data_IF_159075650964
#
_entry.id   IF_159075650964
#
_cell.length_a   1.000
_cell.length_b   1.000
_cell.length_c   1.000
_cell.angle_alpha   90.00
_cell.angle_beta   90.00
_cell.angle_gamma   90.00
#
_symmetry.space_group_name_H-M   'P 1'
#
loop_
_entity.id
_entity.type
_entity.pdbx_description
1 polymer ?
#
# COMPACT_ATOMS: atom_id res chain seq x y z
N UNK A 1 -29.47 -45.46 -6.19
CA UNK A 1 -29.53 -45.22 -5.07
C UNK A 1 -27.85 -43.96 -4.73
N UNK A 2 -26.54 -44.53 -5.78
CA UNK A 2 -25.74 -43.95 -5.66
C UNK A 2 -25.49 -42.39 -6.08
N UNK A 3 -26.39 -43.03 -7.36
CA UNK A 3 -26.47 -41.73 -8.66
C UNK A 3 -26.95 -40.52 -7.79
N UNK A 4 -27.82 -40.35 -7.02
CA UNK A 4 -28.86 -39.16 -6.13
C UNK A 4 -27.80 -38.96 -5.27
N UNK A 5 -27.13 -39.68 -4.14
CA UNK A 5 -25.96 -39.17 -3.00
C UNK A 5 -24.72 -38.21 -3.69
N UNK A 6 -24.32 -38.85 -4.82
CA UNK A 6 -23.05 -37.82 -5.52
C UNK A 6 -23.82 -36.72 -6.20
N UNK A 7 -24.97 -36.27 -6.40
CA UNK A 7 -25.42 -35.32 -7.03
C UNK A 7 -25.90 -34.16 -5.68
N UNK A 8 -25.47 -35.01 -4.46
CA UNK A 8 -26.26 -34.06 -3.05
C UNK A 8 -24.97 -33.36 -2.41
N UNK A 9 -24.10 -34.38 -2.62
CA UNK A 9 -22.65 -34.33 -2.14
C UNK A 9 -21.83 -32.79 -2.70
N UNK A 10 -22.09 -33.14 -3.52
CA UNK A 10 -21.42 -32.21 -4.76
C UNK A 10 -21.88 -30.69 -4.52
N UNK A 11 -23.63 -30.50 -4.18
CA UNK A 11 -24.16 -29.40 -4.13
C UNK A 11 -23.96 -28.31 -2.60
N UNK A 12 -23.66 -29.61 -1.78
CA UNK A 12 -23.17 -29.12 -0.47
C UNK A 12 -21.44 -29.05 -0.26
N UNK A 13 -20.77 -29.72 -1.21
CA UNK A 13 -19.35 -28.90 -1.17
C UNK A 13 -19.48 -27.33 -2.14
N UNK A 14 -20.18 -27.20 -3.18
CA UNK A 14 -20.21 -25.96 -3.23
C UNK A 14 -21.18 -24.93 -2.95
N UNK A 15 -21.75 -25.25 -1.94
CA UNK A 15 -22.73 -24.64 -1.07
C UNK A 15 -21.67 -23.79 0.15
N UNK A 16 -20.68 -25.07 0.72
CA UNK A 16 -20.15 -24.86 1.48
C UNK A 16 -18.81 -24.06 1.03
N UNK A 17 -18.44 -24.02 -0.03
CA UNK A 17 -17.05 -23.20 -0.58
C UNK A 17 -17.95 -21.72 -0.92
N UNK A 18 -18.73 -21.53 -1.30
CA UNK A 18 -19.26 -20.50 -1.11
C UNK A 18 -19.92 -19.79 -0.08
N UNK A 19 -20.17 -20.09 0.80
CA UNK A 19 -20.34 -19.70 2.26
C UNK A 19 -19.17 -19.37 2.66
N UNK A 20 -17.23 -19.76 2.76
CA UNK A 20 -16.44 -19.99 2.59
C UNK A 20 -15.50 -18.74 2.54
N UNK A 21 -15.69 -18.79 0.77
CA UNK A 21 -15.98 -16.96 0.12
C UNK A 21 -16.03 -16.10 0.81
N UNK A 22 -17.96 -16.30 1.29
CA UNK A 22 -18.79 -15.06 1.22
C UNK A 22 -18.52 -14.98 3.21
N UNK A 23 -17.86 -15.34 3.83
CA UNK A 23 -16.91 -15.33 5.78
C UNK A 23 -15.67 -14.41 4.92
N UNK A 24 -14.80 -14.64 4.38
CA UNK A 24 -14.12 -14.10 3.95
C UNK A 24 -13.64 -12.65 3.51
N UNK A 25 -14.77 -12.44 2.64
CA UNK A 25 -15.14 -11.25 2.05
C UNK A 25 -16.11 -10.38 2.66
N UNK A 26 -16.93 -10.98 3.97
CA UNK A 26 -17.63 -10.29 5.33
C UNK A 26 -16.47 -9.66 5.84
N UNK A 27 -15.37 -10.93 6.77
CA UNK A 27 -14.41 -10.62 7.35
C UNK A 27 -13.57 -9.22 6.97
N UNK A 28 -12.95 -9.51 6.09
CA UNK A 28 -12.24 -8.35 5.42
C UNK A 28 -12.83 -6.92 5.17
N UNK A 29 -14.08 -6.95 5.24
CA UNK A 29 -15.11 -5.86 5.38
C UNK A 29 -15.26 -5.28 6.40
N UNK A 30 -15.02 -5.90 7.52
CA UNK A 30 -15.14 -5.66 8.87
C UNK A 30 -16.71 -5.87 9.29
N UNK A 31 -17.43 -6.61 8.62
CA UNK A 31 -18.93 -7.07 8.97
C UNK A 31 -18.59 -8.21 10.11
N UNK A 32 -18.41 -8.38 11.17
CA UNK A 32 -17.57 -9.39 11.58
C UNK A 32 -19.05 -10.45 11.71
N UNK A 33 -20.20 -10.46 12.67
CA UNK A 33 -20.94 -11.27 12.91
C UNK A 33 -21.50 -11.78 11.68
N UNK A 34 -21.92 -11.06 10.71
CA UNK A 34 -22.10 -12.11 9.74
C UNK A 34 -20.86 -12.80 8.85
N UNK A 35 -19.91 -12.02 9.21
CA UNK A 35 -18.50 -13.30 8.51
C UNK A 35 -18.65 -14.49 9.27
N UNK A 36 -18.55 -14.51 10.55
CA UNK A 36 -18.36 -15.61 11.87
C UNK A 36 -19.55 -16.77 11.09
N UNK A 37 -21.15 -16.10 11.40
CA UNK A 37 -22.13 -17.28 11.08
C UNK A 37 -22.01 -17.73 9.70
N UNK A 38 -21.52 -17.49 8.67
CA UNK A 38 -21.21 -17.82 7.53
C UNK A 38 -20.36 -18.91 7.94
N UNK A 39 -18.85 -18.20 8.36
CA UNK A 39 -17.61 -19.33 8.57
C UNK A 39 -18.45 -20.30 9.53
N UNK A 40 -19.50 -20.42 10.49
CA UNK A 40 -19.34 -21.94 11.31
C UNK A 40 -20.49 -22.61 10.31
N UNK A 41 -21.22 -21.94 9.79
CA UNK A 41 -22.10 -22.53 8.30
C UNK A 41 -21.28 -23.52 7.56
N UNK A 42 -19.88 -22.87 7.23
CA UNK A 42 -19.23 -24.11 6.00
C UNK A 42 -18.62 -24.71 7.05
N UNK A 43 -18.29 -24.15 8.40
CA UNK A 43 -17.47 -25.39 8.95
C UNK A 43 -18.23 -26.58 9.58
N UNK A 44 -19.65 -26.62 9.86
CA UNK A 44 -20.67 -27.68 10.16
C UNK A 44 -20.64 -28.24 8.45
N UNK A 45 -20.78 -27.70 7.92
CA UNK A 45 -21.23 -28.81 6.85
C UNK A 45 -19.89 -29.49 5.52
N UNK A 46 -18.76 -29.21 6.70
CA UNK A 46 -17.47 -29.52 5.92
C UNK A 46 -17.09 -30.74 7.13
N UNK A 47 -17.43 -30.64 8.40
CA UNK A 47 -17.09 -31.62 9.21
C UNK A 47 -17.74 -32.34 8.75
N UNK A 48 -19.20 -32.01 8.86
CA UNK A 48 -20.40 -33.46 8.78
C UNK A 48 -20.15 -34.24 7.78
N UNK A 49 -19.96 -33.76 5.98
CA UNK A 49 -18.82 -34.29 4.84
C UNK A 49 -17.86 -34.52 4.78
N UNK A 50 -16.75 -34.51 6.12
CA UNK A 50 -14.84 -34.59 5.91
C UNK A 50 -14.28 -33.65 4.72
N UNK A 51 -14.69 -32.57 4.82
CA UNK A 51 -13.88 -31.98 3.88
C UNK A 51 -13.18 -31.45 3.97
N UNK A 52 -11.85 -31.97 4.33
CA UNK A 52 -10.46 -31.86 5.09
C UNK A 52 -9.82 -30.41 4.53
N UNK A 53 -9.91 -30.14 3.22
CA UNK A 53 -9.62 -28.38 2.79
C UNK A 53 -10.08 -27.68 2.77
N UNK A 54 -11.33 -28.12 2.92
CA UNK A 54 -12.33 -26.69 3.57
C UNK A 54 -12.14 -26.37 5.26
N UNK A 55 -12.58 -27.49 5.93
CA UNK A 55 -12.03 -27.21 7.36
C UNK A 55 -10.45 -26.66 7.78
N UNK A 56 -9.49 -27.23 6.90
CA UNK A 56 -8.26 -26.29 7.25
C UNK A 56 -8.21 -24.84 6.62
N UNK A 57 -8.85 -24.97 5.36
CA UNK A 57 -9.23 -23.13 4.83
C UNK A 57 -9.93 -22.47 6.29
N UNK A 58 -11.51 -23.22 6.22
CA UNK A 58 -12.13 -22.29 7.86
C UNK A 58 -11.23 -22.02 8.40
N UNK A 59 -10.47 -23.32 9.13
CA UNK A 59 -9.49 -22.94 10.57
C UNK A 59 -8.35 -21.27 10.16
N UNK A 60 -8.04 -21.34 9.14
CA UNK A 60 -7.23 -20.22 8.43
C UNK A 60 -7.93 -18.91 8.92
N UNK A 61 -9.23 -19.09 7.95
CA UNK A 61 -10.02 -17.56 7.97
C UNK A 61 -9.90 -17.36 9.91
N UNK A 62 -10.26 -18.67 10.42
CA UNK A 62 -10.97 -18.51 11.86
C UNK A 62 -9.51 -17.41 12.69
N UNK A 63 -8.88 -18.35 12.60
CA UNK A 63 -7.33 -17.74 13.37
C UNK A 63 -7.02 -16.46 12.80
N UNK A 64 -7.18 -16.60 11.77
CA UNK A 64 -6.77 -14.49 11.56
C UNK A 64 -7.51 -13.69 11.95
N UNK A 65 -8.88 -13.98 12.29
CA UNK A 65 -9.82 -13.22 12.55
C UNK A 65 -10.38 -12.88 14.03
N UNK A 66 -10.11 -14.04 14.90
CA UNK A 66 -10.72 -14.33 16.18
C UNK A 66 -9.90 -13.35 16.86
N UNK A 67 -10.33 -12.55 17.98
CA UNK A 67 -9.65 -11.98 18.48
C UNK A 67 -8.89 -12.50 19.62
N UNK A 68 -9.35 -13.88 20.60
CA UNK A 68 -8.93 -14.53 21.58
C UNK A 68 -7.48 -15.51 20.60
N UNK A 69 -6.58 -14.66 20.83
CA UNK A 69 -5.55 -15.43 21.12
C UNK A 69 -5.24 -17.17 21.39
N UNK A 70 -5.69 -17.53 22.06
CA UNK A 70 -5.49 -19.06 22.53
C UNK A 70 -6.29 -20.04 21.66
N UNK A 71 -7.32 -19.34 21.16
CA UNK A 71 -8.48 -19.55 20.02
C UNK A 71 -7.74 -19.73 19.07
N UNK A 72 -7.37 -18.40 18.91
CA UNK A 72 -6.84 -18.45 17.07
C UNK A 72 -5.64 -19.45 16.86
N UNK A 73 -4.92 -19.07 17.96
CA UNK A 73 -3.49 -20.31 17.63
C UNK A 73 -4.15 -21.81 17.57
N UNK A 74 -5.28 -22.12 18.66
CA UNK A 74 -6.06 -23.23 18.44
C UNK A 74 -6.64 -23.64 16.92
N UNK A 75 -6.72 -22.86 16.30
CA UNK A 75 -7.55 -23.30 15.31
C UNK A 75 -6.44 -23.18 14.06
N UNK A 76 -5.42 -22.51 14.13
CA UNK A 76 -4.64 -22.40 13.08
C UNK A 76 -3.44 -23.51 12.80
N UNK A 77 -3.33 -24.95 14.41
CA UNK A 77 -2.60 -25.58 14.86
C UNK A 77 -3.50 -26.75 14.34
N UNK A 78 -4.92 -26.51 14.14
CA UNK A 78 -5.69 -27.70 13.64
C UNK A 78 -5.33 -27.57 12.07
N UNK A 79 -5.48 -26.51 11.25
CA UNK A 79 -5.06 -26.11 9.95
C UNK A 79 -3.86 -27.11 9.33
N UNK A 80 -2.79 -26.47 10.39
CA UNK A 80 -1.26 -26.66 9.97
C UNK A 80 -1.58 -28.84 10.34
N UNK A 81 -2.22 -28.74 10.99
CA UNK A 81 -2.37 -30.37 11.28
C UNK A 81 -3.10 -31.31 9.94
N UNK A 82 -3.96 -30.47 9.41
CA UNK A 82 -4.70 -30.84 8.48
C UNK A 82 -4.01 -31.21 7.25
N UNK A 83 -3.27 -29.73 6.89
CA UNK A 83 -2.64 -29.60 6.09
C UNK A 83 -1.23 -30.47 5.54
N UNK A 84 -0.79 -30.91 7.09
CA UNK A 84 -0.01 -31.88 6.76
C UNK A 84 0.07 -33.07 6.36
N UNK A 85 -1.15 -33.78 7.03
CA UNK A 85 -2.25 -34.99 6.71
C UNK A 85 -2.56 -34.90 5.41
N UNK A 86 -2.91 -34.04 4.41
CA UNK A 86 -2.91 -34.04 2.93
C UNK A 86 -1.94 -33.85 1.91
N UNK A 87 -0.31 -33.75 2.86
CA UNK A 87 0.89 -33.25 2.14
C UNK A 87 0.65 -31.51 1.26
N UNK A 88 -0.03 -31.23 1.94
CA UNK A 88 -0.64 -29.65 1.31
C UNK A 88 0.30 -28.36 1.71
N UNK A 89 1.45 -28.46 0.76
CA UNK A 89 2.81 -27.98 1.16
C UNK A 89 1.99 -26.40 0.97
N UNK A 90 0.86 -26.36 0.33
CA UNK A 90 0.57 -24.63 0.28
C UNK A 90 0.02 -24.09 1.55
N UNK A 91 -1.02 -24.96 2.33
CA UNK A 91 -1.76 -24.87 3.50
C UNK A 91 -0.70 -25.16 4.99
N UNK A 92 0.41 -26.19 4.50
CA UNK A 92 1.30 -26.02 5.58
C UNK A 92 2.08 -24.36 6.03
N UNK A 93 2.17 -24.22 4.65
CA UNK A 93 3.04 -22.64 4.72
C UNK A 93 2.23 -21.51 4.88
N UNK A 94 1.28 -21.76 4.61
CA UNK A 94 0.25 -20.40 4.85
C UNK A 94 -0.37 -20.68 6.00
N UNK A 95 -1.05 -21.93 6.62
CA UNK A 95 -1.25 -21.68 8.49
C UNK A 95 0.09 -21.77 9.49
N UNK A 96 1.48 -21.96 8.44
CA UNK A 96 2.30 -21.51 8.80
C UNK A 96 3.42 -20.19 9.29
N UNK A 97 2.75 -19.61 8.36
CA UNK A 97 2.92 -17.59 8.63
C UNK A 97 2.09 -17.52 9.36
N UNK A 98 0.91 -17.60 9.70
CA UNK A 98 -0.24 -17.20 10.21
C UNK A 98 0.10 -17.27 12.08
N UNK A 99 0.35 -18.48 12.54
CA UNK A 99 1.29 -18.41 13.48
C UNK A 99 2.47 -18.05 13.73
N UNK A 100 2.72 -17.90 12.61
CA UNK A 100 4.45 -17.20 13.17
C UNK A 100 4.00 -15.78 13.09
N UNK A 101 3.18 -14.95 12.72
CA UNK A 101 3.00 -13.73 12.77
C UNK A 101 2.12 -13.48 14.47
N UNK A 102 1.26 -14.37 14.58
CA UNK A 102 0.58 -14.42 16.19
C UNK A 102 2.04 -14.53 17.19
N UNK A 103 2.78 -15.25 17.14
CA UNK A 103 3.74 -15.85 18.02
C UNK A 103 4.78 -14.41 18.14
N UNK A 104 4.76 -13.65 17.08
CA UNK A 104 5.74 -12.52 16.91
C UNK A 104 5.33 -11.50 17.64
N UNK A 105 3.54 -11.54 17.38
CA UNK A 105 2.81 -10.36 18.07
C UNK A 105 2.53 -10.70 19.70
N UNK A 106 2.64 -12.01 20.01
CA UNK A 106 3.09 -12.79 21.49
C UNK A 106 4.45 -12.45 21.97
N UNK A 107 5.63 -11.68 21.22
CA UNK A 107 7.07 -11.67 21.75
C UNK A 107 7.67 -12.64 21.55
N UNK A 108 6.96 -13.93 20.90
CA UNK A 108 8.07 -15.34 20.93
C UNK A 108 8.56 -14.98 19.60
N UNK A 109 10.29 -15.11 19.55
CA UNK A 109 11.33 -14.49 18.45
C UNK A 109 11.12 -16.39 17.59
N UNK A 110 10.82 -17.12 17.98
CA UNK A 110 10.57 -18.11 17.04
C UNK A 110 9.57 -17.93 15.79
N UNK A 111 8.55 -17.18 16.01
CA UNK A 111 7.66 -17.01 15.18
C UNK A 111 8.65 -16.38 13.56
N UNK A 112 9.19 -15.76 13.94
CA UNK A 112 10.27 -15.08 12.87
C UNK A 112 10.65 -15.99 11.96
N UNK A 113 11.45 -17.20 12.51
CA UNK A 113 12.02 -18.78 12.03
C UNK A 113 10.61 -19.47 10.99
N UNK A 114 9.94 -19.66 11.73
CA UNK A 114 8.43 -19.97 11.10
C UNK A 114 8.23 -19.33 9.69
N UNK A 115 8.02 -18.20 9.91
CA UNK A 115 8.06 -16.89 8.90
C UNK A 115 9.13 -16.95 7.67
N UNK A 116 9.87 -17.77 8.08
CA UNK A 116 10.97 -18.14 7.37
C UNK A 116 10.90 -19.16 6.56
N UNK A 117 10.60 -20.22 7.53
CA UNK A 117 10.55 -21.52 6.89
C UNK A 117 9.41 -21.41 5.98
N UNK A 118 7.81 -20.87 6.29
CA UNK A 118 6.56 -20.92 5.39
C UNK A 118 7.12 -20.50 3.97
N UNK A 119 7.88 -19.01 4.00
CA UNK A 119 8.53 -18.17 2.97
C UNK A 119 8.99 -19.26 2.34
N UNK A 120 9.72 -20.19 2.27
CA UNK A 120 10.98 -21.43 1.78
C UNK A 120 9.71 -21.93 1.40
N UNK A 121 8.74 -22.78 1.97
CA UNK A 121 7.68 -23.96 1.63
C UNK A 121 6.75 -23.24 0.52
N UNK A 122 6.35 -21.97 0.55
CA UNK A 122 5.68 -21.02 -0.68
C UNK A 122 6.64 -21.12 -2.17
N UNK A 123 8.25 -20.75 -1.60
CA UNK A 123 9.01 -20.91 -2.73
C UNK A 123 9.28 -22.09 -3.65
N UNK A 124 8.87 -23.27 -2.94
CA UNK A 124 9.16 -24.79 -2.92
C UNK A 124 7.96 -24.80 -4.16
N UNK A 125 6.60 -24.71 -3.53
CA UNK A 125 5.46 -24.47 -4.18
C UNK A 125 5.25 -23.61 -5.58
N UNK A 126 6.32 -22.93 -5.75
CA UNK A 126 6.58 -22.24 -7.04
C UNK A 126 5.58 -20.76 -6.70
N UNK A 127 5.18 -20.86 -5.60
CA UNK A 127 4.44 -19.52 -5.20
C UNK A 127 5.24 -18.06 -4.48
N UNK A 128 5.97 -17.65 -5.67
CA UNK A 128 7.23 -16.85 -5.60
C UNK A 128 6.90 -15.82 -5.05
N UNK A 129 5.64 -14.96 -5.26
CA UNK A 129 5.21 -13.52 -5.12
C UNK A 129 4.65 -13.84 -3.06
N UNK A 130 4.19 -14.77 -2.93
CA UNK A 130 3.34 -14.96 -1.53
C UNK A 130 5.04 -15.17 -0.59
N UNK A 131 5.91 -16.05 -1.09
CA UNK A 131 6.82 -16.73 -0.30
C UNK A 131 7.78 -15.47 -0.41
N UNK A 132 7.61 -13.98 -1.02
CA UNK A 132 8.43 -12.64 -1.08
C UNK A 132 7.85 -12.12 0.06
N UNK A 133 6.33 -12.12 0.23
CA UNK A 133 5.38 -11.25 1.32
C UNK A 133 5.67 -11.49 2.18
N UNK A 134 5.77 -12.93 2.37
CA UNK A 134 6.04 -13.78 3.90
C UNK A 134 7.74 -13.42 4.16
N UNK A 135 8.02 -13.66 3.64
CA UNK A 135 9.69 -12.94 4.38
C UNK A 135 9.83 -11.63 4.16
N UNK A 136 9.38 -10.39 3.54
CA UNK A 136 9.33 -9.00 4.20
C UNK A 136 8.70 -9.15 5.53
N UNK A 137 7.39 -9.82 5.97
CA UNK A 137 6.87 -9.85 6.98
C UNK A 137 8.02 -10.23 8.09
N UNK A 138 8.67 -11.61 8.00
CA UNK A 138 9.53 -11.83 8.64
C UNK A 138 10.80 -10.78 8.99
N UNK A 139 11.51 -10.20 8.10
CA UNK A 139 12.11 -8.92 8.05
C UNK A 139 11.58 -8.01 8.91
N UNK A 140 10.47 -7.96 9.02
CA UNK A 140 9.90 -6.39 9.67
C UNK A 140 9.66 -7.20 11.11
N UNK A 141 9.42 -8.20 11.52
CA UNK A 141 9.82 -8.87 12.64
C UNK A 141 11.38 -8.82 13.48
N UNK A 142 12.02 -8.92 12.33
CA UNK A 142 13.63 -9.33 12.84
C UNK A 142 13.92 -7.99 13.08
N UNK A 143 13.35 -6.64 11.93
CA UNK A 143 13.61 -5.29 12.82
C UNK A 143 13.21 -4.84 14.34
N UNK A 144 12.06 -5.34 14.47
CA UNK A 144 10.67 -4.48 15.61
C UNK A 144 11.70 -5.74 16.98
N UNK A 145 12.56 -6.33 16.13
CA UNK A 145 13.19 -7.37 17.63
C UNK A 145 15.19 -7.12 17.65
N UNK A 146 15.07 -5.94 16.83
CA UNK A 146 16.48 -5.79 16.77
C UNK A 146 17.42 -6.33 16.48
N UNK A 147 17.32 -7.06 15.05
CA UNK A 147 17.80 -7.97 14.50
C UNK A 147 18.41 -7.23 13.04
N UNK A 148 19.22 -6.41 13.15
CA UNK A 148 19.47 -5.28 12.07
C UNK A 148 20.18 -6.27 10.69
N UNK A 149 21.22 -7.00 10.77
CA UNK A 149 21.82 -7.99 9.78
C UNK A 149 20.39 -8.63 9.20
N UNK A 150 20.08 -9.48 10.45
CA UNK A 150 18.90 -10.48 9.31
C UNK A 150 17.52 -9.75 8.49
N UNK A 151 17.20 -8.36 9.33
CA UNK A 151 16.44 -7.41 8.86
C UNK A 151 16.57 -7.33 7.20
N UNK A 152 18.01 -6.70 7.26
CA UNK A 152 18.73 -6.29 5.93
C UNK A 152 18.97 -7.43 4.39
N UNK A 153 19.15 -8.41 4.94
CA UNK A 153 19.32 -9.91 4.06
C UNK A 153 17.94 -10.59 3.73
N UNK A 154 16.69 -10.26 4.81
CA UNK A 154 15.65 -10.90 3.78
C UNK A 154 14.81 -9.86 3.33
N UNK A 155 15.06 -8.32 3.80
CA UNK A 155 14.28 -7.56 3.04
C UNK A 155 14.97 -7.36 1.42
N UNK A 156 16.19 -7.39 1.45
CA UNK A 156 16.92 -7.48 0.04
C UNK A 156 16.31 -8.66 -0.79
N UNK A 157 16.36 -10.11 -0.18
CA UNK A 157 15.69 -10.99 -0.96
C UNK A 157 14.29 -10.52 -1.32
N UNK A 158 13.43 -10.31 -0.25
CA UNK A 158 12.31 -9.92 -0.43
C UNK A 158 11.95 -9.41 -1.63
N UNK A 159 12.68 -8.27 -1.73
CA UNK A 159 12.50 -6.80 -2.91
C UNK A 159 12.90 -7.31 -4.32
N UNK A 160 14.13 -8.32 -3.97
CA UNK A 160 14.13 -9.02 -5.01
C UNK A 160 13.12 -9.22 -6.16
N UNK A 161 12.52 -10.15 -5.89
CA UNK A 161 10.61 -10.64 -6.61
C UNK A 161 9.80 -9.49 -6.18
N UNK A 162 9.70 -8.39 -4.88
CA UNK A 162 8.71 -7.65 -4.94
C UNK A 162 8.61 -6.52 -5.59
N UNK A 163 9.93 -5.85 -5.95
CA UNK A 163 9.99 -5.01 -7.16
C UNK A 163 9.39 -5.08 -8.22
N UNK A 164 9.00 -6.01 -8.50
CA UNK A 164 8.04 -6.70 -9.88
C UNK A 164 6.69 -6.31 -9.29
N UNK A 165 6.08 -6.41 -8.83
CA UNK A 165 4.89 -6.52 -8.29
C UNK A 165 3.86 -5.83 -8.80
N UNK A 166 2.44 -6.08 -9.21
CA UNK A 166 1.68 -5.39 -9.35
C UNK A 166 1.38 -4.27 -8.38
N UNK A 167 1.00 -4.79 -7.57
CA UNK A 167 1.00 -4.39 -5.91
C UNK A 167 1.42 -3.12 -5.84
N UNK A 168 1.46 -1.47 -5.97
CA UNK A 168 2.54 -0.34 -6.27
C UNK A 168 2.55 -0.57 -4.99
N UNK A 169 2.18 -0.75 -3.68
CA UNK A 169 2.90 -0.33 -2.37
C UNK A 169 3.95 -1.55 -2.37
N UNK A 170 3.96 -2.65 -2.86
CA UNK A 170 4.81 -3.83 -2.43
C UNK A 170 6.83 -3.49 -2.30
N UNK A 171 7.19 -2.51 -3.41
CA UNK A 171 8.08 -1.93 -3.45
C UNK A 171 8.56 -0.93 -2.83
N UNK A 172 8.02 -0.64 -2.21
CA UNK A 172 8.34 0.78 -1.04
C UNK A 172 8.24 0.23 0.21
N UNK A 173 7.60 -0.47 0.18
CA UNK A 173 7.11 -1.12 1.66
C UNK A 173 8.47 -2.19 1.76
N UNK A 174 8.91 -2.91 0.66
CA UNK A 174 10.29 -3.74 1.05
C UNK A 174 11.43 -2.90 1.35
N UNK A 175 11.70 -1.84 0.55
CA UNK A 175 12.43 -0.67 0.51
C UNK A 175 12.62 -0.35 2.39
N UNK A 176 11.36 0.17 2.69
CA UNK A 176 11.49 0.56 4.23
C UNK A 176 11.50 0.31 5.00
N UNK A 177 11.31 -1.33 5.03
CA UNK A 177 11.40 -2.78 5.80
C UNK A 177 12.87 -2.80 5.58
N UNK A 178 13.69 -2.63 4.55
CA UNK A 178 15.33 -2.73 4.12
C UNK A 178 16.12 -0.99 5.20
N UNK A 179 15.52 -0.08 4.94
CA UNK A 179 15.86 0.89 5.45
C UNK A 179 15.52 0.75 7.19
N UNK A 180 14.79 0.67 7.93
CA UNK A 180 15.04 -0.02 9.51
C UNK A 180 15.89 -0.30 9.50
N UNK A 181 16.42 -2.21 8.82
CA UNK A 181 17.19 -2.89 9.13
C UNK A 181 18.50 -1.84 8.85
N UNK A 182 19.03 -1.18 8.23
CA UNK A 182 19.69 -0.23 7.99
C UNK A 182 20.35 0.97 9.16
N UNK A 183 18.47 1.76 10.02
CA UNK A 183 18.76 2.07 10.75
C UNK A 183 19.33 1.49 11.94
N UNK A 184 19.38 0.30 12.55
CA UNK A 184 19.23 0.00 13.30
C UNK A 184 21.04 -0.35 12.93
N UNK A 185 21.39 -0.85 12.08
CA UNK A 185 22.90 -1.14 11.95
C UNK A 185 23.60 0.30 11.89
N UNK A 186 23.29 1.43 11.94
CA UNK A 186 23.64 2.59 11.46
C UNK A 186 24.60 2.76 10.53
N UNK A 187 24.03 2.46 9.61
CA UNK A 187 24.42 2.84 8.45
C UNK A 187 23.89 3.99 7.83
N UNK A 188 24.61 5.28 8.05
CA UNK A 188 23.62 6.73 7.87
C UNK A 188 23.59 7.39 6.41
N UNK A 189 24.84 6.92 5.63
CA UNK A 189 24.73 6.97 4.68
C UNK A 189 23.96 6.12 3.81
N UNK A 190 23.80 5.02 3.92
CA UNK A 190 23.01 4.26 2.90
C UNK A 190 21.68 4.42 3.38
N UNK A 191 21.40 4.94 4.46
CA UNK A 191 20.08 5.42 5.68
C UNK A 191 19.31 6.35 4.41
N UNK A 192 20.29 7.62 4.12
CA UNK A 192 19.69 8.60 3.65
C UNK A 192 19.90 8.44 2.16
N UNK A 193 20.88 8.09 1.42
CA UNK A 193 20.79 7.72 0.36
C UNK A 193 19.08 6.71 -0.07
N UNK A 194 19.18 5.60 0.72
CA UNK A 194 18.01 4.78 0.60
C UNK A 194 16.34 5.82 0.45
N UNK A 195 16.54 6.27 2.01
CA UNK A 195 15.31 7.00 2.40
C UNK A 195 14.97 8.14 0.85
N UNK A 196 16.03 9.31 0.93
CA UNK A 196 15.86 10.01 -0.65
C UNK A 196 15.31 9.21 -1.96
N UNK A 197 15.96 8.11 -2.08
CA UNK A 197 15.32 7.25 -3.22
C UNK A 197 13.77 6.19 -3.44
N UNK A 198 13.16 5.84 -2.01
CA UNK A 198 11.95 5.78 -1.81
C UNK A 198 11.18 7.09 -1.96
N UNK A 199 10.93 8.12 -1.38
CA UNK A 199 10.36 9.58 -1.26
C UNK A 199 10.38 10.11 -2.59
N UNK A 200 11.61 10.25 -3.84
CA UNK A 200 11.19 10.61 -4.49
C UNK A 200 10.41 9.71 -5.86
N UNK A 201 10.55 8.24 -5.54
CA UNK A 201 9.75 7.85 -6.88
C UNK A 201 8.77 6.74 -6.20
N UNK A 202 8.09 7.24 -5.09
CA UNK A 202 6.48 6.74 -4.61
C UNK A 202 6.29 7.84 -3.63
N UNK A 203 4.61 7.91 -3.03
CA UNK A 203 4.32 8.76 -2.25
C UNK A 203 3.92 7.81 -1.60
N UNK A 204 5.10 7.72 -0.47
CA UNK A 204 4.62 6.82 0.21
C UNK A 204 3.60 6.87 1.33
N UNK A 205 3.53 8.67 1.50
CA UNK A 205 2.17 8.77 2.45
C UNK A 205 0.50 8.23 2.20
N UNK A 206 0.30 8.17 0.88
CA UNK A 206 -0.35 7.40 0.50
C UNK A 206 -0.72 5.56 0.68
N UNK A 207 0.50 5.45 0.98
CA UNK A 207 0.73 3.85 1.41
C UNK A 207 0.60 3.98 3.24
N UNK A 208 -0.43 3.67 3.96
CA UNK A 208 -0.52 3.58 5.25
C UNK A 208 0.56 2.78 6.08
N UNK A 209 1.07 1.41 5.89
CA UNK A 209 1.21 0.74 6.09
C UNK A 209 2.87 0.80 5.81
N UNK A 210 3.22 1.05 4.55
CA UNK A 210 4.59 1.47 4.56
C UNK A 210 4.73 2.56 5.33
N UNK A 211 4.13 4.05 5.21
CA UNK A 211 4.68 5.13 5.84
C UNK A 211 4.78 5.22 7.44
N UNK A 212 4.21 3.98 7.70
CA UNK A 212 4.51 3.59 9.21
C UNK A 212 5.20 3.17 9.47
N UNK A 213 5.87 1.84 8.93
CA UNK A 213 7.32 1.29 8.78
C UNK A 213 8.07 2.32 8.81
N UNK A 214 7.87 3.74 8.14
CA UNK A 214 8.97 4.49 7.95
C UNK A 214 9.38 5.35 9.04
N UNK A 215 7.80 5.63 9.81
CA UNK A 215 8.04 6.14 10.84
C UNK A 215 8.68 5.30 12.05
N UNK A 216 8.49 4.30 12.54
CA UNK A 216 9.35 3.07 13.06
C UNK A 216 10.31 3.33 13.11
N UNK A 217 11.40 3.31 11.72
CA UNK A 217 12.35 3.35 11.43
C UNK A 217 13.10 4.38 11.96
N UNK A 218 12.62 5.52 11.67
CA UNK A 218 13.05 7.42 11.92
C UNK A 218 12.88 7.40 13.80
N UNK A 219 12.17 6.55 14.52
CA UNK A 219 11.81 7.12 15.94
C UNK A 219 13.47 6.90 16.38
N UNK A 220 13.98 5.50 15.59
CA UNK A 220 15.50 5.12 15.84
C UNK A 220 16.48 5.97 15.11
N UNK A 221 16.21 6.56 14.31
CA UNK A 221 17.17 7.78 13.74
C UNK A 221 16.44 9.06 13.65
N UNK A 222 16.39 10.04 14.79
CA UNK A 222 15.79 11.08 14.67
C UNK A 222 16.16 12.21 14.16
N UNK A 223 17.44 12.33 13.70
CA UNK A 223 18.35 13.01 12.99
C UNK A 223 17.39 13.24 11.53
N UNK A 224 17.07 12.27 10.79
CA UNK A 224 16.28 12.23 9.74
C UNK A 224 15.02 13.21 9.43
N UNK A 225 14.99 13.33 10.66
CA UNK A 225 13.39 14.49 10.76
C UNK A 225 13.54 15.81 10.80
N UNK A 226 14.92 16.24 10.93
CA UNK A 226 15.69 17.24 10.70
C UNK A 226 16.70 17.40 9.50
N UNK A 227 17.20 16.65 8.99
CA UNK A 227 17.18 16.51 7.71
C UNK A 227 16.64 17.15 6.86
N UNK A 228 17.02 17.93 6.07
CA UNK A 228 16.52 19.17 4.89
C UNK A 228 15.87 18.78 3.86
N UNK A 229 16.88 17.65 3.67
CA UNK A 229 16.19 16.52 2.14
C UNK A 229 14.78 15.92 2.90
N UNK A 230 14.62 14.71 3.53
CA UNK A 230 14.13 14.08 4.69
C UNK A 230 12.55 14.46 5.69
N UNK A 231 12.92 16.17 6.24
CA UNK A 231 12.08 16.71 7.59
C UNK A 231 10.88 17.10 6.68
N UNK A 232 10.59 17.31 5.39
CA UNK A 232 9.52 17.63 4.88
C UNK A 232 8.37 16.16 4.77
N UNK A 233 9.20 14.90 4.69
CA UNK A 233 8.09 13.76 4.73
C UNK A 233 7.46 13.44 6.19
N UNK A 234 7.97 14.46 7.23
CA UNK A 234 8.07 13.88 8.65
C UNK A 234 7.19 15.21 9.28
N UNK A 235 6.82 16.34 8.74
CA UNK A 235 6.47 17.46 9.06
C UNK A 235 4.56 16.95 8.81
N UNK A 236 4.23 17.94 10.21
CA UNK A 236 2.65 17.64 10.20
C UNK A 236 1.57 18.01 8.73
N UNK A 237 0.80 17.99 8.85
CA UNK A 237 -0.33 17.74 7.47
C UNK A 237 -0.34 19.24 7.64
N UNK A 238 -0.24 19.71 6.78
CA UNK A 238 -0.24 21.11 6.38
C UNK A 238 -1.68 21.10 5.61
N UNK A 239 -2.71 21.48 5.84
CA UNK A 239 -4.08 22.25 5.50
C UNK A 239 -4.18 23.23 4.52
N UNK A 240 -4.33 23.06 2.73
CA UNK A 240 -3.81 24.02 2.15
C UNK A 240 -5.24 24.56 2.06
N UNK A 241 -5.41 26.01 1.73
CA UNK A 241 -6.87 26.45 0.93
C UNK A 241 -6.66 26.51 -0.17
N UNK A 242 -7.73 27.32 -0.85
CA UNK A 242 -8.11 27.81 -2.49
C UNK A 242 -9.31 28.90 -2.35
N UNK A 243 -8.76 29.98 -2.91
CA UNK A 243 -10.64 30.62 -3.14
C UNK A 243 -11.55 29.89 -4.10
N UNK A 244 -12.43 30.50 -3.65
CA UNK A 244 -13.55 29.37 -4.69
C UNK A 244 -13.36 30.32 -6.44
N UNK A 245 -13.21 31.54 -5.74
CA UNK A 245 -12.77 31.81 -7.63
C UNK A 245 -12.08 31.57 -8.60
N UNK A 246 -10.46 31.21 -7.92
CA UNK A 246 -9.42 30.10 -8.36
C UNK A 246 -10.16 28.80 -8.89
N UNK A 247 -10.56 28.17 -8.04
CA UNK A 247 -11.46 27.04 -8.27
C UNK A 247 -12.50 27.10 -9.81
N UNK A 248 -13.20 27.93 -10.06
CA UNK A 248 -14.28 28.16 -11.08
C UNK A 248 -13.14 28.86 -11.81
N UNK A 249 -12.31 29.63 -12.28
CA UNK A 249 -11.75 29.46 -12.76
C UNK A 249 -10.56 28.28 -13.97
N UNK A 250 -9.86 27.37 -12.84
CA UNK A 250 -9.38 26.38 -12.89
C UNK A 250 -9.88 25.59 -13.92
N UNK A 251 -11.92 25.64 -13.63
CA UNK A 251 -12.33 24.59 -13.87
C UNK A 251 -13.10 25.36 -15.31
N UNK A 252 -13.25 26.58 -15.52
CA UNK A 252 -13.11 27.10 -16.50
C UNK A 252 -12.22 26.80 -17.56
N UNK A 253 -10.92 27.34 -17.31
CA UNK A 253 -9.76 27.06 -18.03
C UNK A 253 -9.87 25.22 -18.56
N UNK A 254 -10.02 24.42 -17.86
CA UNK A 254 -9.55 22.94 -17.63
C UNK A 254 -11.11 22.44 -18.99
N UNK A 255 -11.72 22.97 -18.75
CA UNK A 255 -13.50 22.91 -19.89
C UNK A 255 -12.86 23.54 -21.61
N UNK A 256 -12.26 24.47 -21.58
CA UNK A 256 -11.42 25.15 -22.45
C UNK A 256 -10.74 24.43 -23.26
N UNK A 257 -9.38 23.85 -22.17
CA UNK A 257 -8.80 23.05 -22.82
C UNK A 257 -9.04 21.40 -23.49
N UNK A 258 -10.16 21.07 -22.63
CA UNK A 258 -10.48 19.58 -22.82
C UNK A 258 -11.03 19.26 -24.83
N UNK A 259 -10.22 18.17 -24.83
CA UNK A 259 -9.18 17.22 -24.68
C UNK A 259 -8.15 17.23 -23.91
N UNK A 260 -7.26 18.40 -24.25
CA UNK A 260 -5.70 18.68 -23.93
C UNK A 260 -5.81 19.20 -22.59
N UNK A 261 -4.79 18.67 -21.62
CA UNK A 261 -4.51 19.18 -20.71
C UNK A 261 -4.36 21.38 -20.55
N UNK A 262 -5.07 21.58 -19.84
CA UNK A 262 -4.61 23.30 -19.17
C UNK A 262 -3.62 22.81 -17.78
N UNK A 263 -2.98 23.90 -17.60
CA UNK A 263 -1.88 24.19 -16.63
C UNK A 263 -1.80 25.42 -16.36
N UNK A 264 -1.64 25.82 -15.35
CA UNK A 264 -1.01 27.12 -14.69
C UNK A 264 -0.33 27.12 -13.87
N UNK A 265 0.17 28.41 -13.09
CA UNK A 265 0.76 28.47 -11.96
C UNK A 265 -0.09 28.53 -10.51
N UNK A 266 -0.16 28.21 -9.61
CA UNK A 266 -0.51 28.81 -8.57
C UNK A 266 -0.08 29.89 -7.83
N UNK A 267 -1.16 31.28 -7.05
CA UNK A 267 -0.62 31.92 -6.49
C UNK A 267 -0.95 31.81 -5.21
N UNK A 268 -0.07 31.41 -4.14
CA UNK A 268 -0.42 31.46 -2.28
C UNK A 268 0.25 30.16 -2.19
N UNK A 269 1.05 30.45 -1.05
CA UNK A 269 1.67 28.96 -0.69
C UNK A 269 0.38 28.12 -0.14
N UNK A 270 0.18 28.15 1.19
CA UNK A 270 -0.90 27.91 1.64
C UNK A 270 -2.36 28.08 1.82
N UNK A 271 -2.27 29.29 1.19
CA UNK A 271 -3.82 30.41 0.52
C UNK A 271 -4.10 30.56 -0.69
N UNK A 272 -4.15 29.62 -1.87
CA UNK A 272 -4.16 30.21 -3.09
C UNK A 272 -5.36 31.29 -2.96
N UNK A 273 -4.91 32.47 -4.21
CA UNK A 273 -6.50 33.12 -4.39
C UNK A 273 -6.18 33.28 -5.68
N UNK A 274 -5.75 32.97 -6.58
CA UNK A 274 -6.00 32.96 -8.05
C UNK A 274 -4.56 32.26 -8.89
N UNK A 275 -4.90 31.83 -9.97
CA UNK A 275 -4.36 31.09 -10.94
C UNK A 275 -3.49 31.97 -12.16
N UNK A 276 -2.03 31.71 -12.30
CA UNK A 276 -1.50 32.44 -13.92
C UNK A 276 -1.10 31.23 -14.66
N UNK A 277 -2.49 31.41 -15.88
CA UNK A 277 -1.95 30.38 -17.29
C UNK A 277 -0.72 30.53 -17.40
N UNK A 278 -0.13 29.21 -17.80
CA UNK A 278 1.39 28.76 -18.15
C UNK A 278 1.12 29.11 -19.94
N UNK A 279 1.01 30.62 -20.24
CA UNK A 279 0.78 31.40 -21.92
C UNK A 279 1.33 30.15 -22.71
N UNK A 280 0.57 29.95 -23.79
CA UNK A 280 0.75 29.01 -24.65
C UNK A 280 1.89 29.48 -25.69
N UNK A 281 2.54 28.84 -26.52
CA UNK A 281 3.75 29.02 -27.70
C UNK A 281 4.30 27.22 -27.98
N UNK A 282 3.11 26.15 -28.71
CA UNK A 282 3.81 25.55 -29.92
C UNK A 282 2.57 25.26 -30.43
N UNK A 283 2.25 25.68 -31.35
CA UNK A 283 0.85 25.06 -32.41
C UNK A 283 1.48 23.73 -33.00
N UNK A 284 1.82 22.52 -32.44
CA UNK A 284 2.16 21.44 -32.48
C UNK A 284 2.21 20.24 -31.31
N UNK A 285 0.81 19.68 -31.51
CA UNK A 285 1.18 18.63 -30.27
C UNK A 285 2.13 18.19 -29.78
N UNK A 286 2.21 19.05 -28.80
CA UNK A 286 3.30 18.83 -27.70
C UNK A 286 2.68 19.22 -26.37
N UNK A 287 2.64 17.73 -25.62
CA UNK A 287 2.09 17.88 -24.23
C UNK A 287 2.60 18.87 -23.06
N UNK A 288 1.67 19.46 -22.49
CA UNK A 288 1.54 20.46 -21.43
C UNK A 288 2.99 20.62 -20.37
N UNK A 289 3.21 19.15 -19.94
CA UNK A 289 4.88 18.71 -19.53
C UNK A 289 5.85 19.25 -20.53
N UNK A 290 5.97 19.04 -21.66
CA UNK A 290 7.16 20.30 -22.15
C UNK A 290 7.38 21.08 -22.43
N UNK A 291 6.00 21.85 -22.51
CA UNK A 291 5.91 23.44 -22.27
C UNK A 291 6.59 23.82 -20.90
N UNK A 292 6.00 23.51 -19.71
CA UNK A 292 6.20 23.24 -18.75
C UNK A 292 7.67 23.15 -18.17
N UNK A 293 8.35 21.74 -19.19
CA UNK A 293 10.10 21.54 -18.32
C UNK A 293 10.97 22.29 -19.62
N UNK A 294 10.54 22.78 -20.64
CA UNK A 294 11.33 23.84 -21.53
C UNK A 294 11.05 25.29 -20.48
N UNK A 295 10.22 25.86 -19.97
CA UNK A 295 10.23 26.93 -19.39
C UNK A 295 10.93 27.19 -17.87
N UNK A 296 11.17 25.73 -17.65
CA UNK A 296 11.57 26.23 -15.98
C UNK A 296 13.16 25.41 -16.67
N UNK A 297 14.04 25.33 -17.20
CA UNK A 297 15.20 24.98 -16.97
C UNK A 297 16.14 25.97 -16.50
N UNK A 298 15.34 27.58 -16.03
CA UNK A 298 16.10 27.94 -15.93
C UNK A 298 15.63 28.95 -14.18
N UNK A 299 16.21 28.31 -12.82
CA UNK A 299 16.04 29.28 -11.65
C UNK A 299 14.64 28.84 -10.87
N UNK A 300 15.43 28.74 -9.52
CA UNK A 300 14.44 28.80 -8.96
C UNK A 300 13.22 29.68 -8.19
N UNK A 301 12.15 30.22 -9.03
CA UNK A 301 11.26 30.69 -8.82
C UNK A 301 10.68 30.85 -7.18
N UNK A 302 10.31 32.32 -6.81
CA UNK A 302 9.99 32.15 -5.16
C UNK A 302 8.61 32.48 -5.46
N UNK A 303 7.51 30.84 -5.27
CA UNK A 303 6.73 30.87 -4.85
C UNK A 303 5.73 29.71 -6.11
N UNK A 304 4.64 29.38 -6.28
CA UNK A 304 3.42 29.10 -5.64
C UNK A 304 2.38 27.42 -5.28
N UNK A 305 3.12 26.50 -6.19
CA UNK A 305 2.74 24.84 -6.94
C UNK A 305 1.97 25.33 -8.23
N UNK A 306 1.86 24.17 -8.75
CA UNK A 306 1.02 24.40 -9.77
C UNK A 306 -0.50 23.32 -9.87
N UNK A 307 -1.26 23.96 -11.06
CA UNK A 307 -1.98 23.23 -11.36
C UNK A 307 -2.30 22.82 -12.94
N UNK A 308 -2.83 21.28 -13.38
CA UNK A 308 -3.30 21.21 -14.39
C UNK A 308 -4.54 20.29 -14.33
N UNK A 309 -4.69 19.68 -15.49
CA UNK A 309 -6.11 19.12 -16.20
C UNK A 309 -5.86 17.56 -16.48
N UNK A 310 -6.88 16.70 -16.01
CA UNK A 310 -6.58 15.37 -16.60
C UNK A 310 -7.72 15.06 -17.34
N UNK A 311 -7.50 14.62 -18.62
CA UNK A 311 -8.71 14.33 -19.79
C UNK A 311 -9.28 12.91 -19.25
N UNK A 312 -8.59 12.63 -18.61
CA UNK A 312 -8.66 10.79 -18.24
C UNK A 312 -9.92 10.46 -17.11
N UNK A 313 -10.15 11.65 -16.61
CA UNK A 313 -10.99 10.98 -14.75
C UNK A 313 -10.44 10.67 -14.32
N UNK A 314 -9.40 10.74 -13.99
CA UNK A 314 -8.57 10.29 -12.69
C UNK A 314 -7.84 11.52 -12.09
N UNK A 315 -7.47 12.11 -11.00
CA UNK A 315 -6.66 13.21 -10.49
C UNK A 315 -5.16 12.05 -10.13
N UNK A 316 -4.83 10.91 -10.48
CA UNK A 316 -3.50 10.69 -10.14
C UNK A 316 -2.91 11.07 -10.44
N UNK A 317 -1.33 11.55 -10.03
CA UNK A 317 -0.51 11.88 -11.00
C UNK A 317 0.20 10.83 -11.43
N UNK A 318 0.92 11.19 -13.00
CA UNK A 318 1.67 9.73 -13.34
C UNK A 318 3.10 10.27 -12.89
N UNK A 319 4.27 9.53 -13.61
CA UNK A 319 5.25 8.98 -13.28
C UNK A 319 6.07 10.21 -13.94
N UNK A 320 5.58 11.65 -14.99
CA UNK A 320 6.36 12.77 -15.32
C UNK A 320 5.46 14.05 -14.04
N UNK A 321 4.55 13.71 -13.97
CA UNK A 321 3.84 14.97 -12.93
C UNK A 321 4.70 14.47 -11.59
N UNK A 322 5.16 13.38 -10.95
CA UNK A 322 5.64 13.50 -9.88
C UNK A 322 7.01 14.28 -10.10
N UNK A 323 7.76 14.02 -11.25
CA UNK A 323 9.15 14.37 -11.45
C UNK A 323 8.98 16.24 -11.48
N UNK A 324 7.78 16.45 -11.89
CA UNK A 324 7.43 17.69 -12.15
C UNK A 324 6.97 18.43 -10.61
N UNK A 325 6.20 17.85 -9.81
CA UNK A 325 6.15 18.28 -8.35
C UNK A 325 7.19 18.95 -7.23
N UNK A 326 8.30 18.10 -7.54
CA UNK A 326 9.55 18.09 -6.93
C UNK A 326 10.57 19.53 -7.58
N UNK A 327 9.75 19.90 -8.38
CA UNK A 327 10.24 21.59 -9.01
C UNK A 327 10.05 22.48 -8.42
N UNK A 328 8.71 22.45 -7.74
CA UNK A 328 7.72 23.70 -7.75
C UNK A 328 8.09 23.36 -5.54
N UNK A 329 7.88 24.62 -4.87
CA UNK A 329 8.32 24.74 -3.33
C UNK A 329 6.79 24.56 -2.68
N UNK A 330 5.46 24.49 -3.85
CA UNK A 330 4.04 24.84 -3.40
C UNK A 330 3.55 23.26 -3.84
N UNK A 331 1.99 23.97 -3.40
CA UNK A 331 1.08 22.54 -3.52
C UNK A 331 1.00 22.21 -5.20
N UNK A 332 0.96 20.87 -5.51
CA UNK A 332 0.42 20.68 -7.35
C UNK A 332 -0.97 20.00 -6.75
N UNK A 333 -1.81 20.80 -7.71
CA UNK A 333 -3.01 20.45 -7.86
C UNK A 333 -3.73 19.70 -9.47
N UNK A 334 -3.81 18.60 -8.80
CA UNK A 334 -5.03 17.74 -9.99
C UNK A 334 -6.47 17.81 -10.95
N UNK A 335 -6.92 18.22 -11.71
CA UNK A 335 -8.55 18.64 -11.65
C UNK A 335 -8.59 17.81 -12.64
N UNK A 336 -9.63 16.36 -12.82
CA UNK A 336 -9.81 15.48 -13.53
C UNK A 336 -11.38 15.45 -14.16
N UNK A 337 -11.36 15.06 -15.48
CA UNK A 337 -13.12 15.25 -15.79
C UNK A 337 -13.53 14.77 -15.21
N UNK A 338 -14.90 15.06 -14.88
CA UNK A 338 -15.28 16.27 -15.44
C UNK A 338 -15.21 17.69 -15.18
N UNK A 339 -13.66 18.11 -14.14
CA UNK A 339 -13.70 18.84 -13.90
C UNK A 339 -14.69 19.62 -12.77
N UNK A 340 -15.07 19.12 -11.64
CA UNK A 340 -15.73 19.47 -10.46
C UNK A 340 -15.04 19.31 -9.08
N UNK A 341 -15.62 20.15 -7.74
CA UNK A 341 -15.48 20.99 -7.18
C UNK A 341 -14.44 18.86 -6.38
N UNK A 342 -14.92 17.78 -6.45
CA UNK A 342 -14.86 16.72 -5.66
C UNK A 342 -14.07 16.14 -6.79
N UNK A 343 -13.63 16.20 -8.42
CA UNK A 343 -12.90 15.86 -9.37
C UNK A 343 -11.37 16.02 -8.96
N UNK A 344 -11.39 17.12 -8.26
CA UNK A 344 -9.76 17.82 -8.04
C UNK A 344 -9.09 16.93 -6.71
N UNK A 345 -7.91 16.99 -6.96
CA UNK A 345 -6.54 15.97 -5.79
C UNK A 345 -5.56 17.41 -5.84
N UNK A 346 -5.07 17.49 -3.84
CA UNK A 346 -3.57 18.02 -4.39
C UNK A 346 -2.87 16.95 -3.74
N UNK A 347 -1.86 17.95 -3.85
CA UNK A 347 -0.34 16.61 -3.53
C UNK A 347 0.93 17.89 -3.34
N UNK A 348 1.78 17.20 -2.27
CA UNK A 348 3.13 17.81 -1.45
C UNK A 348 3.89 17.65 -2.87
N UNK A 349 5.26 18.35 -3.03
CA UNK A 349 6.69 17.93 -3.85
C UNK A 349 6.41 16.50 -3.98
N UNK A 350 6.64 15.75 -3.31
CA UNK A 350 6.97 14.17 -2.42
C UNK A 350 5.71 13.39 -3.42
N UNK A 351 4.71 13.75 -4.00
CA UNK A 351 3.93 13.66 -4.38
C UNK A 351 2.59 12.46 -3.63
N UNK A 352 2.75 12.46 -2.37
CA UNK A 352 1.47 12.45 -1.16
C UNK A 352 0.42 13.08 -1.40
N UNK A 353 -0.76 13.12 -1.14
CA UNK A 353 -2.51 14.09 -1.30
C UNK A 353 -1.84 14.55 0.00
N UNK A 354 -2.40 15.93 0.34
CA UNK A 354 -2.42 16.72 1.31
C UNK A 354 -3.85 17.26 0.92
N UNK A 355 -4.73 17.73 2.24
CA UNK A 355 -5.61 18.77 2.35
C UNK A 355 -6.02 19.70 1.75
N UNK A 356 -7.41 19.91 1.02
CA UNK A 356 -6.98 21.38 -0.08
C UNK A 356 -8.64 21.61 0.77
N UNK A 357 -8.85 22.59 1.09
CA UNK A 357 -9.84 23.30 1.11
C UNK A 357 -10.56 24.33 0.60
N UNK A 358 -11.58 24.48 0.06
CA UNK A 358 -12.44 25.56 -0.55
C UNK A 358 -12.52 26.62 0.11
N UNK A 359 -12.81 27.68 0.34
CA UNK A 359 -12.94 28.59 0.99
C UNK A 359 -13.39 29.62 0.05
N UNK A 360 -14.59 30.42 0.07
CA UNK A 360 -15.24 31.59 -0.15
C UNK A 360 -14.70 33.03 0.66
#
# INVERSE_FOLDING_TARGET
>A
ALAGQIDGEQGEYHQARCLLELSDFLLSSGEFERGFRELDRCMEIARRLNFPVLIMESCMIGGTFVEDGDEAGSLLKEAEKIARSLDNIRGIAGAGALLGSRECIEGKEEGIDRLVHSAGLLAEAGDRMEAAKTKLLAALWCARSGYPERTIELAEEAYGTLKNSHEREMPPRALSVLLYGLVLADRRKKVKKLLMDIITNYPVKQFPETFSILKEAVDHAPWLREERGTRELFADEIIYTISRDAVEEIKIRAREAYPNEFGAMLRGIRHITHIEPIMEGASNRSSFMFSIFSRFTQRSVPGEGVVHSHPSGSARPSRADLSLFGRFPGINIIIAYPFEDDSMAAYDRMGNRVKLEIKN
#
